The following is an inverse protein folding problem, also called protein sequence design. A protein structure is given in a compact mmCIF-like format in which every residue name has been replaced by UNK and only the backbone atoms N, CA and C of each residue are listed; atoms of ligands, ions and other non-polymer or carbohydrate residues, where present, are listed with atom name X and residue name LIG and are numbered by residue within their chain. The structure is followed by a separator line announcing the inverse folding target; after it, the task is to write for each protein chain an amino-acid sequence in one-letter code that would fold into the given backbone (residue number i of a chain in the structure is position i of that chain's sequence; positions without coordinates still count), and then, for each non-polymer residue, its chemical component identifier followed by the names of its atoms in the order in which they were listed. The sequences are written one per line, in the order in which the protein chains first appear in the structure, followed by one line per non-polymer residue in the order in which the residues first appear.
data_IF_661782128247
#
_entry.id   IF_661782128247
#
_cell.length_a   1.000
_cell.length_b   1.000
_cell.length_c   1.000
_cell.angle_alpha   90.00
_cell.angle_beta   90.00
_cell.angle_gamma   90.00
#
_symmetry.space_group_name_H-M   'P 1'
#
loop_
_entity.id
_entity.type
_entity.pdbx_description
1 polymer ?
#
# COMPACT_ATOMS: atom_id res chain seq x y z
N UNK A 1 -38.82 -28.12 50.24
CA UNK A 1 -38.53 -26.45 49.42
C UNK A 1 -37.57 -26.41 49.43
N UNK A 2 -36.17 -26.04 48.53
CA UNK A 2 -35.15 -25.76 48.74
C UNK A 2 -34.63 -24.79 48.02
N UNK A 3 -34.50 -23.55 48.61
CA UNK A 3 -33.90 -22.38 47.37
C UNK A 3 -32.41 -22.30 47.44
N UNK A 4 -32.11 -22.44 46.28
CA UNK A 4 -30.71 -20.77 46.39
C UNK A 4 -29.64 -21.19 45.51
N UNK A 5 -29.99 -20.46 44.31
CA UNK A 5 -28.81 -20.05 43.26
C UNK A 5 -27.36 -20.54 42.26
N UNK A 6 -27.58 -20.49 41.29
CA UNK A 6 -26.53 -21.02 40.30
C UNK A 6 -25.55 -19.97 40.43
N UNK A 7 -24.54 -19.57 40.22
CA UNK A 7 -23.35 -19.43 40.14
C UNK A 7 -22.27 -20.28 39.11
N UNK A 8 -21.86 -19.32 38.08
CA UNK A 8 -20.08 -19.57 37.50
C UNK A 8 -20.69 -19.50 36.06
N UNK A 9 -20.29 -18.74 35.30
CA UNK A 9 -19.68 -18.12 34.59
C UNK A 9 -19.05 -18.18 33.42
N UNK A 10 -20.43 -18.14 32.06
CA UNK A 10 -20.31 -18.05 31.24
C UNK A 10 -18.98 -16.83 31.25
N UNK A 11 -17.17 -17.82 30.31
CA UNK A 11 -15.77 -16.56 30.26
C UNK A 11 -16.30 -16.14 28.85
N UNK A 12 -16.77 -15.28 28.42
CA UNK A 12 -16.54 -14.87 26.84
C UNK A 12 -15.59 -14.18 26.81
N UNK A 13 -14.56 -14.71 25.81
CA UNK A 13 -13.57 -14.04 25.36
C UNK A 13 -13.77 -13.31 24.24
N UNK A 14 -14.08 -11.97 24.71
CA UNK A 14 -14.13 -10.98 23.68
C UNK A 14 -13.10 -10.74 22.82
N UNK A 15 -12.88 -12.00 21.51
CA UNK A 15 -11.77 -11.39 20.74
C UNK A 15 -12.04 -9.77 19.87
N UNK A 16 -11.76 -9.15 20.52
CA UNK A 16 -12.00 -7.71 19.51
C UNK A 16 -11.20 -8.02 18.39
N UNK A 17 -12.44 -8.45 17.19
CA UNK A 17 -12.02 -8.25 15.51
C UNK A 17 -11.82 -6.42 15.03
N UNK A 18 -10.69 -6.23 16.00
CA UNK A 18 -10.98 -4.61 15.14
C UNK A 18 -10.81 -4.97 13.54
N UNK A 19 -12.22 -4.75 13.15
CA UNK A 19 -12.09 -4.86 11.72
C UNK A 19 -11.21 -3.62 11.14
N UNK A 20 -10.38 -3.63 10.67
CA UNK A 20 -10.18 -2.56 10.11
C UNK A 20 -11.20 -1.42 8.85
N UNK A 21 -12.13 -1.00 9.71
CA UNK A 21 -13.18 -0.26 8.32
C UNK A 21 -11.77 0.40 7.74
N UNK A 22 -12.46 -0.59 6.22
CA UNK A 22 -11.33 0.27 5.22
C UNK A 22 -12.53 1.43 4.93
N UNK A 23 -11.61 2.57 5.02
CA UNK A 23 -12.02 4.08 4.50
C UNK A 23 -12.73 3.50 3.18
N UNK A 24 -13.58 4.18 2.20
CA UNK A 24 -14.16 4.21 1.20
C UNK A 24 -12.54 4.63 0.08
N UNK A 25 -11.47 4.51 0.33
CA UNK A 25 -10.86 5.16 -0.46
C UNK A 25 -10.80 4.90 -2.14
N UNK A 26 -11.53 3.71 -2.32
CA UNK A 26 -12.00 3.26 -3.65
C UNK A 26 -12.97 4.78 -4.66
N UNK A 27 -13.39 5.33 -3.32
CA UNK A 27 -13.91 6.37 -3.76
C UNK A 27 -13.63 7.68 -3.61
N UNK A 28 -12.52 7.92 -3.06
CA UNK A 28 -11.23 9.20 -3.55
C UNK A 28 -11.16 9.91 -4.67
N UNK A 29 -10.71 10.77 -4.22
CA UNK A 29 -10.62 11.90 -5.41
C UNK A 29 -9.50 11.67 -6.29
N UNK A 30 -9.37 11.33 -7.55
CA UNK A 30 -8.04 11.17 -8.31
C UNK A 30 -7.13 12.44 -7.95
N UNK A 31 -5.79 12.44 -7.74
CA UNK A 31 -5.10 13.55 -7.78
C UNK A 31 -4.65 13.59 -9.16
N UNK A 32 -3.59 12.61 -9.37
CA UNK A 32 -3.02 12.12 -10.89
C UNK A 32 -2.87 10.98 -11.26
N UNK A 33 -2.48 10.40 -12.38
CA UNK A 33 -1.98 9.74 -12.62
C UNK A 33 -0.85 9.08 -13.53
N UNK A 34 0.65 7.98 -13.87
CA UNK A 34 1.27 8.64 -14.45
C UNK A 34 1.29 6.72 -15.14
N UNK A 35 2.42 6.41 -15.89
CA UNK A 35 2.72 5.20 -16.85
C UNK A 35 4.44 5.52 -16.48
N UNK A 36 4.70 3.98 -15.82
CA UNK A 36 6.23 3.65 -16.24
C UNK A 36 5.80 3.19 -17.23
N UNK A 37 7.42 2.95 -18.25
CA UNK A 37 7.81 2.65 -19.27
C UNK A 37 9.16 2.28 -19.58
N UNK A 38 9.40 1.33 -20.29
CA UNK A 38 10.85 0.70 -20.90
C UNK A 38 10.59 0.42 -22.11
N UNK A 39 11.31 1.21 -23.16
CA UNK A 39 11.06 1.54 -24.59
C UNK A 39 9.23 1.50 -24.76
N UNK A 40 8.94 0.91 -25.53
CA UNK A 40 7.62 1.08 -26.27
C UNK A 40 6.72 0.06 -25.07
N UNK A 41 7.76 -0.62 -23.94
CA UNK A 41 6.36 -1.65 -23.19
C UNK A 41 5.93 -0.84 -21.86
N UNK A 42 4.92 -0.84 -21.19
CA UNK A 42 4.46 -0.29 -20.37
C UNK A 42 4.37 -1.34 -19.20
N UNK A 43 4.79 -0.76 -18.06
CA UNK A 43 5.45 -1.85 -16.80
C UNK A 43 3.79 -1.73 -15.68
N UNK A 44 4.17 -0.58 -15.46
CA UNK A 44 3.03 -0.37 -14.70
C UNK A 44 2.22 1.24 -15.03
N UNK A 45 1.13 1.18 -14.53
CA UNK A 45 0.08 2.79 -14.54
C UNK A 45 0.14 2.73 -13.10
N UNK A 46 0.62 4.14 -12.29
CA UNK A 46 0.64 4.21 -10.76
C UNK A 46 -0.81 5.36 -10.52
N UNK A 47 -1.59 5.60 -9.92
CA UNK A 47 -2.40 6.51 -9.67
C UNK A 47 -2.53 7.13 -8.30
N UNK A 48 -2.86 8.18 -8.11
CA UNK A 48 -2.64 8.57 -6.81
C UNK A 48 -3.94 9.57 -6.57
N UNK A 49 -4.50 8.92 -5.35
CA UNK A 49 -5.64 8.92 -4.99
C UNK A 49 -5.81 10.11 -3.16
N UNK A 50 -6.38 10.77 -2.84
CA UNK A 50 -6.58 11.65 -1.76
C UNK A 50 -8.51 11.92 -1.06
N UNK A 51 -8.45 12.04 -0.10
CA UNK A 51 -9.91 12.82 0.06
C UNK A 51 -10.56 13.69 -0.61
N UNK A 52 -9.39 14.64 -0.97
CA UNK A 52 -10.33 15.76 -1.43
C UNK A 52 -9.53 15.88 -3.19
N UNK A 53 -8.88 15.39 -3.27
CA UNK A 53 -8.20 15.34 -4.88
C UNK A 53 -7.05 16.06 -5.09
N UNK A 54 -6.35 16.30 -4.18
CA UNK A 54 -4.89 17.30 -3.62
C UNK A 54 -3.80 16.78 -3.16
N UNK A 55 -2.45 16.95 -3.27
CA UNK A 55 -1.70 16.17 -2.61
C UNK A 55 -0.93 17.45 -1.77
N UNK A 56 -0.88 16.89 -0.57
CA UNK A 56 -0.28 17.59 0.74
C UNK A 56 0.84 17.31 1.25
N UNK A 57 1.27 16.22 0.99
CA UNK A 57 2.57 15.19 1.49
C UNK A 57 2.28 13.60 2.09
N UNK A 58 3.21 12.87 2.43
CA UNK A 58 3.11 11.89 2.61
C UNK A 58 2.68 11.74 3.61
N UNK A 59 2.35 12.25 4.87
CA UNK A 59 1.26 12.61 6.46
C UNK A 59 -0.22 11.92 6.00
N UNK A 60 -0.81 12.75 4.45
CA UNK A 60 -1.67 12.78 4.31
C UNK A 60 -2.73 11.19 4.20
N UNK A 61 -4.23 11.31 4.30
CA UNK A 61 -4.38 10.19 4.01
C UNK A 61 -3.96 9.64 2.37
N UNK A 62 -4.27 8.80 1.62
CA UNK A 62 -4.03 8.78 0.68
C UNK A 62 -4.08 7.39 0.40
N UNK A 63 -4.42 6.85 -1.19
CA UNK A 63 -3.86 5.35 -1.76
C UNK A 63 -3.29 5.68 -3.07
N UNK A 64 -2.44 4.59 -3.07
CA UNK A 64 -1.27 4.82 -4.19
C UNK A 64 -1.52 3.33 -5.15
N UNK A 65 -1.90 3.36 -5.89
CA UNK A 65 -2.50 2.30 -6.47
C UNK A 65 -1.88 1.75 -7.79
N UNK A 66 -1.40 0.91 -7.91
CA UNK A 66 -0.20 0.36 -9.33
C UNK A 66 -1.28 -0.95 -9.78
N UNK A 67 -1.56 -0.70 -11.14
CA UNK A 67 -2.30 -1.51 -12.11
C UNK A 67 -0.96 -2.01 -13.13
N UNK A 68 -0.14 -3.30 -12.84
CA UNK A 68 0.70 -4.27 -13.05
C UNK A 68 0.03 -4.66 -15.16
N UNK A 69 0.98 -4.35 -15.67
CA UNK A 69 0.77 -4.42 -17.50
C UNK A 69 1.33 -5.65 -18.17
N UNK A 70 2.39 -6.64 -16.79
CA UNK A 70 2.73 -7.64 -17.72
C UNK A 70 2.39 -8.32 -15.64
N UNK A 71 3.42 -9.95 -15.74
CA UNK A 71 3.72 -10.67 -15.30
C UNK A 71 4.84 -10.21 -14.23
N UNK A 72 5.17 -10.15 -12.90
CA UNK A 72 6.51 -9.43 -12.00
C UNK A 72 6.43 -10.92 -10.57
N UNK A 73 7.30 -11.28 -10.77
CA UNK A 73 7.21 -12.46 -9.45
C UNK A 73 7.41 -11.67 -8.34
N UNK A 74 6.91 -12.36 -6.74
CA UNK A 74 7.00 -11.38 -6.00
C UNK A 74 8.56 -10.87 -5.65
N UNK A 75 9.51 -12.10 -5.76
CA UNK A 75 10.84 -11.60 -5.12
C UNK A 75 11.43 -10.75 -6.16
N UNK A 76 10.88 -10.58 -7.26
CA UNK A 76 11.41 -9.14 -8.45
C UNK A 76 10.76 -7.99 -8.04
N UNK A 77 9.42 -7.70 -7.10
CA UNK A 77 8.80 -6.72 -6.77
C UNK A 77 9.47 -6.14 -5.58
N UNK A 78 10.03 -7.59 -4.72
CA UNK A 78 11.07 -6.74 -3.90
C UNK A 78 12.08 -6.50 -3.49
N UNK A 79 12.78 -7.05 -4.77
CA UNK A 79 14.19 -6.75 -5.11
C UNK A 79 13.92 -4.98 -5.43
N UNK A 80 13.10 -4.94 -6.51
CA UNK A 80 12.82 -3.37 -6.83
C UNK A 80 12.33 -2.35 -5.64
N UNK A 81 11.60 -2.96 -4.82
CA UNK A 81 11.71 -1.81 -3.74
C UNK A 81 12.87 -2.00 -2.94
N UNK A 82 13.48 -3.06 -2.95
CA UNK A 82 15.20 -2.65 -2.12
C UNK A 82 15.91 -1.60 -2.96
N UNK A 83 16.02 -1.76 -4.56
CA UNK A 83 16.81 -0.88 -5.15
C UNK A 83 16.40 0.76 -5.06
N UNK A 84 14.96 0.85 -5.05
CA UNK A 84 14.28 2.16 -5.18
C UNK A 84 14.61 2.46 -3.20
N UNK A 85 14.63 1.52 -2.65
CA UNK A 85 15.18 2.15 -0.97
C UNK A 85 16.89 2.39 -0.79
N UNK A 86 17.52 1.42 -1.85
CA UNK A 86 18.94 1.99 -1.55
C UNK A 86 19.01 3.36 -2.13
N UNK A 87 18.43 3.50 -3.28
CA UNK A 87 18.59 4.67 -4.03
C UNK A 87 18.26 6.02 -3.45
N UNK A 88 17.37 5.55 -2.34
CA UNK A 88 16.58 6.89 -1.97
C UNK A 88 17.52 6.66 -0.29
N UNK A 89 18.55 6.07 -0.27
CA UNK A 89 19.30 5.95 1.06
C UNK A 89 18.64 5.39 2.07
N UNK A 90 17.17 5.02 2.12
CA UNK A 90 16.53 4.21 3.03
C UNK A 90 17.02 3.06 3.83
N UNK A 91 18.06 2.12 3.27
CA UNK A 91 18.77 0.96 3.77
C UNK A 91 19.88 1.37 4.63
N UNK A 92 20.34 2.51 4.17
CA UNK A 92 21.24 3.18 5.34
C UNK A 92 20.95 3.81 6.49
N UNK A 93 19.51 4.35 6.41
CA UNK A 93 19.33 5.41 8.18
C UNK A 93 18.16 4.46 8.57
N UNK A 94 17.32 3.71 7.65
CA UNK A 94 16.43 3.21 8.24
C UNK A 94 16.92 1.64 8.71
N UNK A 95 16.97 1.20 10.06
CA UNK A 95 17.71 0.00 10.72
C UNK A 95 16.63 -1.12 10.49
N UNK A 96 15.20 -0.61 10.53
CA UNK A 96 13.74 -1.81 10.05
C UNK A 96 14.00 -2.04 8.62
N UNK A 97 14.49 -1.46 8.08
CA UNK A 97 14.41 -1.36 6.21
C UNK A 97 14.82 -3.47 5.76
N UNK A 98 15.54 -3.33 6.26
CA UNK A 98 15.73 -5.44 6.35
C UNK A 98 15.07 -6.12 6.38
N UNK A 99 14.02 -5.76 7.49
CA UNK A 99 13.14 -6.28 8.48
C UNK A 99 11.39 -5.89 7.74
N UNK A 100 11.98 -5.26 6.92
CA UNK A 100 10.37 -4.75 6.43
C UNK A 100 10.56 -5.41 4.74
N UNK A 101 11.44 -5.30 3.92
CA UNK A 101 11.58 -6.10 2.90
C UNK A 101 11.47 -7.51 3.01
N UNK A 102 12.07 -8.02 4.18
CA UNK A 102 11.39 -9.62 4.56
C UNK A 102 10.37 -9.56 4.64
N UNK A 103 9.65 -8.87 5.61
CA UNK A 103 8.15 -8.68 5.52
C UNK A 103 7.51 -8.86 4.12
N UNK A 104 7.79 -7.70 3.39
CA UNK A 104 7.30 -7.75 1.87
C UNK A 104 7.42 -9.07 0.81
N UNK A 105 8.63 -9.36 1.25
CA UNK A 105 8.64 -11.20 0.48
C UNK A 105 7.53 -12.32 1.22
N UNK A 106 6.80 -11.79 2.12
CA UNK A 106 5.99 -12.56 2.58
C UNK A 106 4.52 -12.33 2.41
N UNK A 107 5.03 -10.86 2.04
CA UNK A 107 3.28 -10.18 2.18
C UNK A 107 2.76 -10.34 0.44
N UNK A 108 3.46 -10.32 -0.03
CA UNK A 108 3.26 -9.78 -1.86
C UNK A 108 2.89 -11.08 -2.38
N UNK A 109 2.52 -11.49 -3.32
CA UNK A 109 2.03 -12.20 -4.43
C UNK A 109 2.39 -11.68 -5.48
N UNK A 110 2.90 -12.97 -6.50
CA UNK A 110 3.13 -12.49 -8.01
C UNK A 110 2.51 -11.83 -8.05
N UNK A 111 1.87 -10.65 -9.34
CA UNK A 111 1.17 -9.71 -10.27
C UNK A 111 1.81 -10.28 -11.55
N UNK A 112 0.10 -10.26 -12.22
CA UNK A 112 -0.01 -10.64 -13.43
C UNK A 112 -0.42 -9.78 -14.06
N UNK A 113 -0.50 -8.99 -15.40
CA UNK A 113 -1.43 -8.40 -16.32
C UNK A 113 -2.51 -7.95 -15.57
N UNK A 114 -3.19 -6.60 -15.49
CA UNK A 114 -4.22 -6.53 -15.10
C UNK A 114 -4.09 -6.40 -13.31
N UNK A 115 -3.74 -7.33 -12.72
CA UNK A 115 -3.67 -7.45 -11.37
C UNK A 115 -3.19 -5.94 -10.60
N UNK A 116 -3.37 -5.42 -9.66
CA UNK A 116 -3.38 -4.59 -8.82
C UNK A 116 -3.15 -4.58 -7.40
N UNK A 117 -1.83 -3.82 -6.97
CA UNK A 117 -1.85 -3.85 -5.26
C UNK A 117 -1.75 -2.27 -5.43
N UNK A 118 -2.47 -2.07 -4.23
CA UNK A 118 -2.68 -0.89 -3.56
C UNK A 118 -1.96 -0.13 -1.85
N UNK A 119 -1.48 0.67 -1.84
CA UNK A 119 -1.35 0.76 -0.37
C UNK A 119 -1.89 2.36 -0.06
N UNK A 120 -2.45 1.75 1.11
CA UNK A 120 -3.66 2.76 1.56
C UNK A 120 -3.21 3.59 3.21
N UNK A 121 -3.19 5.01 2.92
CA UNK A 121 -2.51 5.21 4.80
C UNK A 121 -3.82 6.02 4.61
N UNK A 122 -4.37 5.98 6.44
CA UNK A 122 -4.94 6.59 7.24
C UNK A 122 -4.51 6.83 8.53
N UNK A 123 -4.01 8.18 9.24
CA UNK A 123 -3.98 8.03 10.44
C UNK A 123 -1.67 7.91 10.32
N UNK A 124 -1.01 8.23 8.99
CA UNK A 124 0.01 7.72 9.22
C UNK A 124 0.57 6.44 8.93
N UNK A 125 -0.55 5.48 8.88
CA UNK A 125 -0.51 4.39 9.45
C UNK A 125 -0.79 3.97 7.65
N UNK A 126 -0.46 2.64 7.29
CA UNK A 126 -0.74 1.96 5.79
C UNK A 126 -0.65 0.63 6.12
N UNK A 127 -1.83 0.86 5.02
CA UNK A 127 -2.21 -1.16 4.88
C UNK A 127 -2.03 -1.26 3.33
N UNK A 128 -1.53 -3.15 2.83
CA UNK A 128 -1.60 -3.16 1.78
C UNK A 128 -2.97 -3.54 1.68
N UNK A 129 -3.48 -4.00 -0.08
CA UNK A 129 -4.63 -4.15 -0.89
C UNK A 129 -4.17 -4.97 -1.93
N UNK A 130 -5.08 -6.28 -2.82
CA UNK A 130 -4.79 -6.46 -4.20
C UNK A 130 -6.17 -6.58 -4.50
N UNK A 131 -5.93 -7.13 -5.42
CA UNK A 131 -6.94 -7.48 -6.52
C UNK A 131 -6.32 -7.82 -7.61
N UNK A 132 -6.37 -9.57 -7.86
CA UNK A 132 -5.98 -10.02 -9.33
C UNK A 132 -6.54 -9.76 -10.42
N UNK A 133 -5.78 -9.56 -11.53
CA UNK A 133 -6.48 -8.95 -12.95
C UNK A 133 -7.77 -10.51 -13.60
N UNK A 134 -7.96 -11.23 -12.85
CA UNK A 134 -9.23 -11.81 -12.92
C UNK A 134 -10.30 -12.06 -12.34
N UNK A 135 -10.13 -11.20 -11.14
CA UNK A 135 -11.58 -10.67 -10.58
C UNK A 135 -11.71 -9.21 -11.00
N UNK A 136 -13.52 -9.30 -11.07
CA UNK A 136 -13.97 -8.65 -11.46
C UNK A 136 -14.25 -7.58 -9.81
N UNK A 137 -14.30 -8.34 -8.72
CA UNK A 137 -14.31 -7.93 -7.15
C UNK A 137 -13.58 -6.61 -6.63
N UNK A 138 -13.47 -6.53 -5.25
CA UNK A 138 -13.12 -5.72 -4.55
C UNK A 138 -11.75 -5.94 -3.99
N UNK A 139 -10.93 -5.38 -4.01
CA UNK A 139 -9.80 -5.09 -3.02
C UNK A 139 -9.80 -5.79 -2.40
N UNK A 140 -8.60 -6.75 -1.80
CA UNK A 140 -8.27 -8.31 -0.54
C UNK A 140 -7.09 -7.15 0.72
N UNK A 141 -7.25 -6.90 1.51
CA UNK A 141 -5.98 -6.48 2.70
C UNK A 141 -5.29 -7.57 2.37
N UNK A 142 -4.19 -7.09 2.23
CA UNK A 142 -3.22 -7.90 2.56
C UNK A 142 -2.09 -7.83 3.59
N UNK A 143 -2.01 -8.79 4.81
CA UNK A 143 -1.38 -8.90 6.09
C UNK A 143 -1.85 -7.13 6.75
N UNK A 144 -0.82 -7.12 7.72
CA UNK A 144 -1.05 -6.68 9.05
C UNK A 144 -1.28 -4.59 8.38
N UNK A 145 -2.07 -3.65 9.15
CA UNK A 145 -1.51 -2.02 8.94
C UNK A 145 0.28 -2.31 9.45
N UNK A 146 0.81 -1.09 8.68
CA UNK A 146 2.00 -0.83 8.61
C UNK A 146 2.48 0.11 9.04
N UNK A 147 3.31 0.53 10.10
CA UNK A 147 3.82 1.75 11.13
C UNK A 147 3.65 3.13 10.21
N UNK A 148 3.76 4.01 10.72
CA UNK A 148 4.19 5.10 9.67
C UNK A 148 5.90 5.25 9.36
N UNK A 149 6.47 5.00 9.67
CA UNK A 149 7.81 4.72 9.62
C UNK A 149 7.95 4.28 8.19
N UNK A 150 7.66 2.73 8.33
CA UNK A 150 7.56 1.70 7.46
C UNK A 150 6.43 2.59 6.25
N UNK A 151 5.48 3.29 5.97
CA UNK A 151 4.89 3.98 4.94
C UNK A 151 5.09 5.32 4.53
N UNK A 152 5.73 5.99 5.24
CA UNK A 152 6.78 7.15 4.50
C UNK A 152 7.96 6.31 3.60
N UNK A 153 8.65 5.79 4.15
CA UNK A 153 9.91 4.86 3.28
C UNK A 153 9.15 4.57 1.73
N UNK A 154 8.55 3.69 2.52
CA UNK A 154 7.38 2.82 0.92
C UNK A 154 6.80 3.66 0.04
N UNK A 155 6.02 4.94 0.53
CA UNK A 155 5.39 6.22 -0.23
C UNK A 155 6.45 6.86 -1.21
N UNK A 156 7.55 7.14 -0.49
CA UNK A 156 8.82 7.68 -1.20
C UNK A 156 8.98 7.48 -2.42
N UNK A 157 8.76 5.55 -2.69
CA UNK A 157 9.30 5.37 -3.99
C UNK A 157 8.65 6.19 -4.82
N UNK A 158 7.87 6.34 -5.17
CA UNK A 158 6.62 7.46 -5.98
C UNK A 158 6.78 9.25 -5.59
N UNK A 159 6.90 9.53 -4.36
CA UNK A 159 6.28 10.19 -3.86
C UNK A 159 7.34 11.58 -3.43
N UNK A 160 8.55 10.87 -2.96
CA UNK A 160 9.85 11.77 -2.84
C UNK A 160 10.19 12.77 -3.74
N UNK A 161 10.83 14.05 -3.31
CA UNK A 161 11.18 14.84 -4.90
C UNK A 161 12.44 14.03 -4.64
N UNK A 162 13.44 13.05 -4.13
CA UNK A 162 14.37 12.38 -4.57
C UNK A 162 14.14 10.77 -5.20
N UNK A 163 13.20 10.73 -5.77
CA UNK A 163 12.81 10.02 -6.65
C UNK A 163 13.41 9.55 -7.93
N UNK A 164 13.78 8.47 -7.94
CA UNK A 164 14.54 8.20 -9.25
C UNK A 164 13.69 8.49 -10.94
N UNK A 165 12.52 8.56 -10.45
CA UNK A 165 10.88 8.87 -11.92
C UNK A 165 10.57 10.43 -11.37
N UNK A 166 11.21 12.16 -11.70
CA UNK A 166 10.64 12.64 -11.22
C UNK A 166 9.55 13.23 -12.04
N UNK A 167 9.69 12.77 -13.17
CA UNK A 167 8.02 12.69 -14.24
C UNK A 167 7.05 12.43 -14.09
N UNK A 168 7.19 11.08 -13.46
CA UNK A 168 6.17 10.22 -12.63
C UNK A 168 5.84 11.06 -11.39
N UNK A 169 6.41 11.14 -11.22
CA UNK A 169 6.17 11.76 -9.57
C UNK A 169 5.38 13.18 -9.89
N UNK A 170 5.91 13.76 -11.25
CA UNK A 170 5.01 15.21 -11.13
C UNK A 170 3.28 14.68 -11.60
N UNK A 171 3.35 13.94 -12.71
CA UNK A 171 2.43 13.50 -13.12
C UNK A 171 0.90 12.80 -12.21
N UNK A 172 2.11 11.80 -11.04
CA UNK A 172 0.76 11.60 -9.88
C UNK A 172 0.39 13.13 -9.38
N UNK A 173 1.56 13.96 -8.85
CA UNK A 173 1.20 14.63 -7.74
C UNK A 173 -0.14 16.00 -8.31
N UNK A 174 -0.22 15.56 -9.81
CA UNK A 174 -1.36 16.30 -10.88
C UNK A 174 -0.53 17.55 -11.46
N UNK A 175 0.54 17.39 -11.12
CA UNK A 175 1.68 18.72 -12.07
C UNK A 175 0.80 18.58 -13.62
N UNK A 176 0.80 19.91 -14.15
CA UNK A 176 0.25 20.31 -15.64
C UNK A 176 0.61 19.96 -16.45
N UNK A 177 -0.03 19.48 -17.44
CA UNK A 177 0.21 19.03 -18.85
C UNK A 177 1.23 19.97 -19.37
#
# INVERSE_FOLDING_TARGET
MKPRVPLLAWLVAALYLTSAQAADWTHWRNVGDATLRFGPFAVYRSQLRTPDGRYSGLQQDQALIITYQRHIDSETLVDATREQWQALGILDREPQSEEWLHMLAQLWPSVDDGSQLAFVTSNRQGQFWYRPSSSQGQFMPLGPVQPAAFSACFLSIWLSPQTHYPELRQQLLGGER
#
